data_IF_745169572725
#
_entry.id   IF_745169572725
#
_cell.length_a   1.000
_cell.length_b   1.000
_cell.length_c   1.000
_cell.angle_alpha   90.00
_cell.angle_beta   90.00
_cell.angle_gamma   90.00
#
_symmetry.space_group_name_H-M   'P 1'
#
loop_
_entity.id
_entity.type
_entity.pdbx_description
1 polymer ?
#
# COMPACT_ATOMS: atom_id res chain seq x y z
N UNK A 1 5.71 58.73 6.76
CA UNK A 1 6.30 57.73 7.16
C UNK A 1 5.30 56.76 7.39
N UNK A 2 3.78 56.62 7.03
CA UNK A 2 2.90 55.43 7.39
C UNK A 2 2.99 54.78 6.00
N UNK A 3 2.81 55.10 4.77
CA UNK A 3 2.90 54.16 3.56
C UNK A 3 3.79 52.68 4.03
N UNK A 4 5.15 52.88 4.16
CA UNK A 4 5.88 52.35 4.35
C UNK A 4 5.38 50.67 5.34
N UNK A 5 4.73 51.18 6.42
CA UNK A 5 4.63 50.33 8.03
C UNK A 5 3.73 50.01 7.30
N UNK A 6 2.22 50.53 6.66
CA UNK A 6 0.75 49.85 6.15
C UNK A 6 1.39 48.58 5.08
N UNK A 7 2.48 48.90 3.90
CA UNK A 7 2.67 48.24 3.13
C UNK A 7 3.73 46.94 3.34
N UNK A 8 4.44 47.03 4.82
CA UNK A 8 5.26 45.84 5.06
C UNK A 8 4.20 45.40 6.22
N UNK A 9 3.08 45.75 6.74
CA UNK A 9 1.79 44.81 7.80
C UNK A 9 1.11 44.20 6.74
N UNK A 10 0.91 44.78 5.67
CA UNK A 10 0.07 44.12 4.85
C UNK A 10 0.66 42.42 4.04
N UNK A 11 1.74 42.95 3.81
CA UNK A 11 2.34 42.26 3.50
C UNK A 11 2.98 40.80 4.03
N UNK A 12 3.06 40.63 5.24
CA UNK A 12 3.22 40.17 6.90
C UNK A 12 2.04 39.16 6.64
N UNK A 13 1.09 39.96 6.66
CA UNK A 13 -0.12 39.16 6.76
C UNK A 13 -0.81 38.35 5.08
N UNK A 14 -0.41 38.88 4.05
CA UNK A 14 -0.43 37.89 3.05
C UNK A 14 0.50 37.15 2.95
N UNK A 15 1.68 36.65 3.35
CA UNK A 15 2.65 35.67 3.81
C UNK A 15 1.77 34.65 4.85
N UNK A 16 1.45 35.16 5.84
CA UNK A 16 0.79 34.29 7.23
C UNK A 16 -0.95 33.71 6.30
N UNK A 17 -1.09 34.25 5.38
CA UNK A 17 -2.74 33.92 4.72
C UNK A 17 -2.08 32.95 3.97
N UNK A 18 -1.04 33.07 2.73
CA UNK A 18 -0.53 32.16 1.85
C UNK A 18 0.33 30.48 2.55
N UNK A 19 0.43 30.99 4.11
CA UNK A 19 1.26 29.69 4.70
C UNK A 19 0.12 28.92 5.22
N UNK A 20 -0.86 30.07 5.81
CA UNK A 20 -2.00 28.84 6.21
C UNK A 20 -2.92 28.19 5.28
N UNK A 21 -3.17 29.21 3.93
CA UNK A 21 -3.97 28.41 3.00
C UNK A 21 -3.03 27.47 2.75
N UNK A 22 -1.77 27.29 2.22
CA UNK A 22 -1.16 26.09 2.10
C UNK A 22 -1.36 24.66 3.50
N UNK A 23 -0.80 24.81 4.45
CA UNK A 23 -1.06 24.20 5.39
C UNK A 23 -2.52 23.96 5.64
N UNK A 24 -3.44 24.01 5.55
CA UNK A 24 -4.85 23.71 4.81
C UNK A 24 -5.00 22.97 3.69
N UNK A 25 -5.07 23.51 2.83
CA UNK A 25 -4.83 22.53 1.54
C UNK A 25 -3.75 20.95 1.37
N UNK A 26 -2.67 21.12 2.43
CA UNK A 26 -1.93 19.72 2.73
C UNK A 26 -2.26 18.98 3.82
N UNK A 27 -3.64 19.59 4.53
CA UNK A 27 -4.07 18.90 5.55
C UNK A 27 -5.26 18.12 4.91
N UNK A 28 -6.08 18.60 4.09
CA UNK A 28 -6.94 18.61 3.60
C UNK A 28 -6.92 17.91 1.99
N UNK A 29 -6.43 17.99 1.63
CA UNK A 29 -6.42 17.71 0.02
C UNK A 29 -5.39 17.38 -0.52
N UNK A 30 -4.70 16.94 0.07
CA UNK A 30 -3.29 15.58 -0.54
C UNK A 30 -3.66 14.67 -0.24
N UNK A 31 -3.27 13.35 -1.60
CA UNK A 31 -3.90 12.21 -1.09
C UNK A 31 -3.58 11.19 -0.16
N UNK A 32 -2.21 11.52 0.58
CA UNK A 32 -2.01 11.27 1.59
C UNK A 32 -2.69 11.65 2.96
N UNK A 33 -3.58 13.12 3.54
CA UNK A 33 -4.61 13.35 3.78
C UNK A 33 -6.06 12.76 3.71
N UNK A 34 -6.21 12.84 2.57
CA UNK A 34 -7.22 12.11 2.45
C UNK A 34 -7.06 10.52 2.70
N UNK A 35 -6.54 9.46 2.50
CA UNK A 35 -6.21 8.30 2.56
C UNK A 35 -6.09 7.96 4.24
N UNK A 36 -5.35 9.21 5.23
CA UNK A 36 -5.69 9.09 6.50
C UNK A 36 -7.13 9.01 7.15
N UNK A 37 -8.19 10.37 6.41
CA UNK A 37 -9.54 10.54 6.61
C UNK A 37 -9.97 9.31 6.51
N UNK A 38 -9.99 8.70 5.55
CA UNK A 38 -10.94 7.83 4.69
C UNK A 38 -10.34 6.23 5.89
N UNK A 39 -9.05 6.40 6.21
CA UNK A 39 -9.11 5.08 6.89
C UNK A 39 -9.30 5.03 8.11
N UNK A 40 -9.18 6.34 9.03
CA UNK A 40 -10.00 6.87 10.37
C UNK A 40 -11.86 6.95 10.48
N UNK A 41 -11.77 6.86 8.74
CA UNK A 41 -13.59 7.22 8.55
C UNK A 41 -14.22 8.99 9.29
N UNK A 42 -13.00 9.53 9.56
CA UNK A 42 -13.09 10.82 9.23
C UNK A 42 -13.65 11.90 8.49
N UNK A 43 -15.16 11.82 8.55
CA UNK A 43 -15.59 12.57 7.57
C UNK A 43 -15.86 11.97 6.10
N UNK A 44 -15.41 10.89 6.49
CA UNK A 44 -15.66 9.95 5.29
C UNK A 44 -16.53 8.73 5.18
N UNK A 45 -17.20 8.53 5.03
CA UNK A 45 -18.30 6.65 4.66
C UNK A 45 -17.65 5.76 4.09
N UNK A 46 -17.04 4.79 4.62
CA UNK A 46 -16.38 3.47 3.94
C UNK A 46 -17.36 2.42 4.07
N UNK A 47 -17.54 1.68 2.43
CA UNK A 47 -18.47 0.63 2.69
C UNK A 47 -17.67 -0.42 1.70
N UNK A 48 -18.18 -1.56 2.07
CA UNK A 48 -17.69 -2.85 1.85
C UNK A 48 -18.48 -3.04 0.59
N UNK A 49 -17.62 -3.53 -0.69
CA UNK A 49 -18.24 -3.62 -1.81
C UNK A 49 -18.04 -4.98 -2.14
N UNK A 50 -16.98 -5.75 -2.28
CA UNK A 50 -16.84 -7.08 -1.95
C UNK A 50 -15.36 -7.72 -1.19
N UNK A 51 -15.38 -8.59 -1.04
CA UNK A 51 -14.71 -9.47 0.12
C UNK A 51 -13.92 -10.38 -0.44
N UNK A 52 -13.06 -10.99 -0.30
CA UNK A 52 -12.13 -11.86 -0.85
C UNK A 52 -11.69 -11.88 -2.16
N UNK A 53 -11.18 -10.74 -2.58
CA UNK A 53 -11.07 -10.50 -3.94
C UNK A 53 -9.81 -11.41 -4.59
N UNK A 54 -9.67 -12.26 -5.36
CA UNK A 54 -8.04 -12.76 -5.60
C UNK A 54 -7.31 -11.84 -6.47
N UNK A 55 -6.47 -11.94 -5.92
CA UNK A 55 -5.04 -10.77 -6.44
C UNK A 55 -3.77 -11.59 -6.87
N UNK A 56 -3.91 -11.83 -8.06
CA UNK A 56 -2.79 -12.32 -8.71
C UNK A 56 -1.60 -11.65 -9.40
N UNK A 57 -0.57 -11.74 -9.11
CA UNK A 57 1.25 -11.05 -9.18
C UNK A 57 2.11 -12.04 -9.85
N UNK A 58 2.79 -11.96 -11.26
CA UNK A 58 3.50 -12.30 -11.94
C UNK A 58 4.90 -11.71 -11.54
N UNK A 59 5.86 -12.26 -10.64
CA UNK A 59 7.15 -11.98 -10.02
C UNK A 59 7.76 -12.47 -10.85
N UNK A 60 8.62 -11.47 -11.42
CA UNK A 60 9.53 -11.38 -12.78
C UNK A 60 11.00 -11.88 -12.17
N UNK A 61 11.57 -12.85 -12.94
CA UNK A 61 12.66 -13.23 -12.29
C UNK A 61 13.85 -12.07 -12.14
N UNK A 62 14.05 -10.90 -12.83
CA UNK A 62 14.45 -10.34 -12.52
C UNK A 62 14.05 -8.93 -11.23
N UNK A 63 13.20 -9.37 -10.61
CA UNK A 63 12.96 -8.82 -9.25
C UNK A 63 12.99 -9.62 -8.12
N UNK A 64 13.64 -10.93 -8.37
CA UNK A 64 14.54 -11.36 -7.11
C UNK A 64 15.87 -11.41 -7.14
N UNK A 65 16.04 -11.43 -5.79
CA UNK A 65 17.59 -11.23 -5.46
C UNK A 65 17.71 -12.46 -5.06
N UNK A 66 18.92 -13.34 -5.93
CA UNK A 66 19.17 -14.72 -5.80
C UNK A 66 20.61 -14.64 -4.89
N UNK A 67 21.28 -13.40 -4.77
CA UNK A 67 22.51 -13.49 -4.37
C UNK A 67 22.24 -12.77 -2.88
N UNK A 68 22.99 -13.26 -1.42
CA UNK A 68 22.67 -12.39 -0.34
C UNK A 68 23.25 -10.99 -0.22
N UNK A 69 24.62 -10.93 -0.75
CA UNK A 69 25.05 -9.78 -1.09
C UNK A 69 24.36 -8.27 -1.96
N UNK A 70 23.48 -8.84 -3.14
CA UNK A 70 22.72 -7.83 -3.46
C UNK A 70 21.92 -6.93 -2.37
N UNK A 71 21.88 -5.16 -2.81
CA UNK A 71 20.68 -4.49 -1.84
C UNK A 71 20.00 -5.17 -2.28
N UNK A 72 18.85 -5.06 -1.05
CA UNK A 72 17.17 -4.85 -1.08
C UNK A 72 16.83 -4.28 -2.31
N UNK A 73 16.02 -5.08 -3.48
CA UNK A 73 15.22 -4.54 -4.42
C UNK A 73 13.91 -3.59 -3.83
N UNK A 74 13.55 -2.56 -3.95
CA UNK A 74 12.29 -1.69 -3.24
C UNK A 74 11.64 -0.83 -4.12
N UNK A 75 10.11 -1.14 -3.77
CA UNK A 75 9.26 0.05 -4.55
C UNK A 75 9.20 -0.78 -5.67
N UNK A 76 9.03 -1.55 -6.00
CA UNK A 76 8.97 -2.40 -7.60
C UNK A 76 7.27 -2.19 -7.53
N UNK A 77 6.87 -1.58 -8.53
CA UNK A 77 5.41 -1.71 -8.66
C UNK A 77 4.67 -2.86 -9.51
N UNK A 78 4.13 -3.87 -8.55
CA UNK A 78 3.91 -5.27 -8.92
C UNK A 78 2.21 -4.79 -9.47
N UNK A 79 0.98 -4.30 -9.02
CA UNK A 79 -0.26 -4.35 -9.94
C UNK A 79 -0.53 -2.95 -9.33
N UNK A 80 -1.59 -2.80 -10.11
CA UNK A 80 -2.05 -1.43 -9.77
C UNK A 80 -3.80 -2.15 -9.81
N UNK A 81 -4.90 -1.69 -8.63
CA UNK A 81 -6.07 -1.98 -8.37
C UNK A 81 -6.90 -0.69 -7.63
N UNK A 82 -7.83 -0.28 -8.79
CA UNK A 82 -8.55 1.22 -8.07
C UNK A 82 -7.74 2.23 -7.70
N UNK A 83 -7.77 2.20 -6.98
CA UNK A 83 -7.19 3.78 -6.23
C UNK A 83 -5.90 3.70 -5.29
N UNK A 84 -5.25 1.99 -5.32
CA UNK A 84 -4.14 1.46 -4.60
C UNK A 84 -3.00 0.91 -5.86
N UNK A 85 -1.69 0.80 -5.23
CA UNK A 85 -0.52 0.85 -5.65
C UNK A 85 -0.21 -0.81 -4.76
N UNK A 86 -0.13 -1.63 -5.66
CA UNK A 86 0.79 -2.82 -5.06
C UNK A 86 2.09 -2.22 -5.06
N UNK A 87 3.09 -1.99 -3.84
CA UNK A 87 4.15 -2.15 -3.71
C UNK A 87 5.24 -3.48 -3.86
N UNK A 88 6.15 -4.29 -4.32
CA UNK A 88 6.87 -5.06 -3.59
C UNK A 88 8.40 -4.62 -3.62
N UNK A 89 8.70 -5.49 -2.14
CA UNK A 89 10.14 -5.23 -1.31
C UNK A 89 10.40 -6.50 -1.84
N UNK A 90 11.63 -6.81 -1.88
CA UNK A 90 12.74 -7.83 -2.20
C UNK A 90 13.81 -8.00 -1.63
N UNK A 91 14.57 -8.56 -0.15
CA UNK A 91 15.19 -9.19 0.14
C UNK A 91 15.56 -10.71 0.30
N UNK A 92 17.36 -11.02 -0.18
CA UNK A 92 17.84 -12.38 0.52
C UNK A 92 18.63 -12.15 1.37
N UNK A 93 17.89 -13.18 2.50
CA UNK A 93 18.35 -13.08 4.45
C UNK A 93 19.33 -13.86 4.37
N UNK A 94 19.97 -14.61 3.25
CA UNK A 94 21.08 -15.97 3.42
C UNK A 94 20.01 -17.10 3.67
N UNK A 95 18.93 -17.13 4.68
CA UNK A 95 17.91 -18.59 4.81
C UNK A 95 17.13 -18.31 3.92
N UNK A 96 16.35 -17.13 3.38
CA UNK A 96 14.91 -17.24 2.47
C UNK A 96 14.89 -15.92 1.85
N UNK A 97 14.64 -15.96 0.51
CA UNK A 97 14.10 -14.61 0.08
C UNK A 97 12.56 -14.41 0.64
N UNK A 98 12.93 -12.86 1.17
CA UNK A 98 11.73 -12.77 1.27
C UNK A 98 11.06 -11.74 0.19
N UNK A 99 9.66 -11.57 0.74
CA UNK A 99 8.89 -11.09 -0.53
C UNK A 99 7.71 -9.97 0.49
N UNK A 100 8.15 -8.58 0.49
CA UNK A 100 6.83 -7.77 0.99
C UNK A 100 6.07 -7.18 0.50
N UNK A 101 4.73 -6.99 0.16
CA UNK A 101 3.86 -6.19 -0.35
C UNK A 101 3.36 -5.24 0.40
N UNK A 102 3.23 -3.90 -0.31
CA UNK A 102 2.70 -3.07 0.60
C UNK A 102 1.87 -2.14 -0.25
N UNK A 103 0.80 -1.77 0.54
CA UNK A 103 -0.37 -1.08 -0.37
C UNK A 103 0.06 0.53 -0.39
N UNK A 104 0.16 1.02 -1.30
CA UNK A 104 0.02 2.48 -1.69
C UNK A 104 -1.44 3.14 -2.13
N UNK A 105 -2.11 3.75 -1.25
CA UNK A 105 -3.60 4.39 -1.60
C UNK A 105 -3.45 5.53 -2.62
N UNK A 106 -3.84 6.13 -3.30
CA UNK A 106 -3.92 7.01 -4.44
C UNK A 106 -5.70 7.86 -4.20
N UNK A 107 -5.55 8.29 -2.96
CA UNK A 107 -7.13 8.71 -2.63
C UNK A 107 -7.04 10.51 -3.57
N UNK A 108 -6.85 10.99 -4.45
CA UNK A 108 -7.26 12.69 -5.02
C UNK A 108 -8.49 12.52 -4.49
N UNK A 109 -9.44 11.71 -5.22
CA UNK A 109 -10.90 12.52 -5.08
C UNK A 109 -11.62 12.22 -3.55
N UNK A 110 -12.61 13.12 -3.60
CA UNK A 110 -13.74 12.86 -1.77
C UNK A 110 -14.26 11.55 -2.20
N UNK A 111 -14.30 10.71 -3.67
CA UNK A 111 -15.05 9.67 -3.60
C UNK A 111 -14.16 9.07 -4.36
N UNK A 112 -13.97 7.07 -4.22
CA UNK A 112 -13.71 6.07 -5.28
C UNK A 112 -13.54 5.11 -4.51
N UNK A 113 -12.27 3.98 -5.36
CA UNK A 113 -12.49 2.88 -4.65
C UNK A 113 -11.23 2.37 -4.43
N UNK A 114 -10.95 1.25 -3.43
CA UNK A 114 -9.80 0.88 -2.81
C UNK A 114 -9.69 -0.54 -2.33
N UNK A 115 -8.43 -1.04 -2.40
CA UNK A 115 -8.34 -2.37 -1.84
C UNK A 115 -7.94 -2.11 -0.17
N UNK A 116 -8.22 -3.34 0.62
CA UNK A 116 -8.07 -3.03 1.67
C UNK A 116 -8.20 -4.66 2.33
N UNK A 117 -7.18 -5.29 3.10
CA UNK A 117 -7.14 -6.45 3.65
C UNK A 117 -7.39 -6.73 5.51
N UNK A 118 -8.32 -5.82 5.53
CA UNK A 118 -9.03 -5.70 7.29
C UNK A 118 -10.24 -5.35 7.15
N UNK A 119 -11.07 -4.91 8.02
CA UNK A 119 -12.44 -5.02 7.79
C UNK A 119 -12.35 -3.18 8.64
N UNK A 120 -13.10 -2.44 7.71
CA UNK A 120 -13.58 -0.98 8.78
C UNK A 120 -15.28 -1.46 9.52
N UNK A 121 -14.69 -1.15 10.84
CA UNK A 121 -16.15 -1.63 11.92
C UNK A 121 -15.78 0.22 12.44
N UNK A 122 -17.63 -0.03 13.24
CA UNK A 122 -17.69 1.05 13.99
C UNK A 122 -16.01 1.46 15.42
N UNK A 123 -15.44 0.51 15.88
CA UNK A 123 -14.26 0.76 16.29
C UNK A 123 -13.23 0.39 15.80
N UNK A 124 -12.93 1.32 14.44
CA UNK A 124 -11.64 0.98 13.95
C UNK A 124 -11.90 -0.03 12.98
N UNK A 125 -10.23 -0.57 12.39
CA UNK A 125 -9.59 -1.39 11.78
C UNK A 125 -9.55 -2.80 12.23
N UNK A 126 -10.19 -3.56 11.67
CA UNK A 126 -9.92 -5.31 12.51
C UNK A 126 -8.97 -5.70 11.16
N UNK A 127 -7.86 -6.45 11.55
CA UNK A 127 -7.08 -6.72 10.59
C UNK A 127 -7.25 -8.19 11.13
N UNK A 128 -7.27 -9.78 10.06
CA UNK A 128 -7.27 -11.05 9.79
C UNK A 128 -5.98 -11.77 10.74
N UNK A 129 -5.35 -12.13 11.40
CA UNK A 129 -4.59 -12.90 11.77
C UNK A 129 -3.89 -13.46 10.59
N UNK A 130 -4.24 -14.41 10.39
CA UNK A 130 -4.00 -15.34 8.98
C UNK A 130 -3.96 -14.41 7.76
N UNK A 131 -3.15 -14.90 7.04
CA UNK A 131 -2.85 -14.70 5.45
C UNK A 131 -2.62 -15.91 4.41
N UNK A 132 -3.70 -15.66 3.38
CA UNK A 132 -4.03 -16.89 2.40
C UNK A 132 -3.24 -16.36 1.25
N UNK A 133 -2.23 -16.84 1.35
CA UNK A 133 -1.03 -16.54 0.24
C UNK A 133 -0.80 -17.91 -0.41
N UNK A 134 -1.00 -17.77 -1.54
CA UNK A 134 -0.63 -19.37 -2.75
C UNK A 134 0.30 -18.76 -3.25
N UNK A 135 1.21 -19.35 -3.81
CA UNK A 135 2.49 -19.35 -4.72
C UNK A 135 2.25 -20.49 -6.22
N UNK A 136 2.69 -19.85 -7.49
CA UNK A 136 2.84 -20.57 -8.18
C UNK A 136 3.88 -20.48 -9.48
N UNK A 137 4.86 -21.83 -9.06
CA UNK A 137 5.73 -21.73 -10.52
C UNK A 137 4.81 -21.36 -12.03
N UNK A 138 5.94 -20.90 -13.10
CA UNK A 138 5.50 -20.90 -14.38
C UNK A 138 4.46 -21.52 -15.01
N UNK A 139 4.66 -22.89 -14.55
CA UNK A 139 4.13 -24.12 -14.94
C UNK A 139 2.89 -24.25 -14.49
N UNK A 140 1.92 -23.05 -13.35
CA UNK A 140 1.04 -23.50 -12.31
C UNK A 140 1.06 -24.74 -11.09
N UNK A 141 2.51 -25.42 -11.31
CA UNK A 141 2.79 -26.19 -9.63
C UNK A 141 2.99 -24.98 -8.69
N UNK A 142 2.01 -25.74 -7.76
CA UNK A 142 1.81 -24.72 -6.56
C UNK A 142 3.30 -24.87 -5.58
N UNK A 143 4.00 -23.99 -5.27
CA UNK A 143 4.88 -23.71 -4.28
C UNK A 143 4.64 -23.39 -3.30
N UNK A 144 5.19 -24.30 -1.78
CA UNK A 144 4.89 -24.30 -0.07
C UNK A 144 5.34 -23.23 0.03
N UNK A 145 4.45 -22.52 1.04
CA UNK A 145 4.81 -21.44 1.49
C UNK A 145 5.24 -21.79 3.18
N UNK A 146 6.39 -20.73 3.62
CA UNK A 146 7.14 -21.46 5.02
C UNK A 146 6.43 -20.47 5.90
N UNK A 147 6.75 -19.17 5.55
CA UNK A 147 6.21 -17.85 6.20
C UNK A 147 5.71 -17.16 5.91
N UNK A 148 4.60 -16.55 6.35
CA UNK A 148 3.94 -15.61 6.04
C UNK A 148 3.25 -14.50 6.90
N UNK A 149 2.82 -13.48 6.40
CA UNK A 149 2.96 -12.57 7.91
C UNK A 149 1.89 -11.25 6.71
N UNK A 150 1.04 -10.51 7.95
CA UNK A 150 -0.06 -9.16 7.52
C UNK A 150 1.05 -7.96 7.82
N UNK A 151 0.95 -7.18 7.84
CA UNK A 151 1.77 -5.87 8.13
C UNK A 151 0.60 -4.65 8.06
N UNK A 152 0.66 -3.69 8.66
CA UNK A 152 0.04 -2.47 9.11
C UNK A 152 -0.57 -1.78 7.52
N UNK A 153 -1.39 -0.92 7.20
CA UNK A 153 -1.30 -0.63 6.02
C UNK A 153 -2.30 -1.23 4.98
N UNK A 154 -2.79 -2.54 4.82
CA UNK A 154 -2.72 -3.40 4.03
C UNK A 154 -1.58 -4.30 2.83
N UNK A 155 -0.15 -4.64 3.91
CA UNK A 155 0.42 -5.69 3.77
C UNK A 155 0.57 -6.49 3.86
N UNK A 156 1.32 -7.73 3.19
CA UNK A 156 1.52 -8.52 3.66
C UNK A 156 2.93 -8.91 2.92
N UNK A 157 3.12 -10.25 3.23
CA UNK A 157 4.54 -10.86 3.11
C UNK A 157 4.71 -12.49 2.96
N UNK A 158 5.61 -12.80 2.40
CA UNK A 158 6.08 -14.50 2.66
C UNK A 158 7.65 -14.59 2.26
N UNK A 159 7.91 -15.71 3.21
CA UNK A 159 9.38 -16.06 2.93
C UNK A 159 9.51 -17.44 1.98
N UNK A 160 10.14 -17.44 0.94
CA UNK A 160 10.84 -18.74 0.58
C UNK A 160 12.32 -19.17 0.74
N UNK A 161 12.13 -20.27 1.35
CA UNK A 161 13.20 -21.31 1.88
C UNK A 161 14.39 -21.27 0.80
N UNK A 162 15.69 -21.28 1.30
CA UNK A 162 16.87 -22.02 -0.18
C UNK A 162 16.59 -23.43 -1.05
N UNK A 163 15.87 -24.03 -0.17
CA UNK A 163 15.10 -25.26 -1.07
C UNK A 163 14.49 -25.29 -1.98
N UNK A 164 13.46 -24.46 -2.04
CA UNK A 164 13.00 -23.86 -3.36
C UNK A 164 12.84 -23.15 -4.01
N UNK A 165 14.02 -22.39 -3.81
CA UNK A 165 14.17 -20.78 -4.27
C UNK A 165 14.85 -21.39 -6.04
N UNK A 166 15.06 -22.63 -6.12
CA UNK A 166 15.09 -23.32 -7.45
C UNK A 166 14.30 -22.87 -8.78
N UNK A 167 12.71 -22.76 -8.05
CA UNK A 167 11.47 -22.74 -8.09
C UNK A 167 11.16 -22.18 -8.37
N UNK A 168 11.61 -20.81 -8.69
CA UNK A 168 11.11 -19.31 -8.78
C UNK A 168 12.40 -18.68 -9.79
N UNK A 169 13.24 -19.58 -10.22
CA UNK A 169 14.64 -18.61 -11.32
C UNK A 169 13.88 -18.33 -12.20
N UNK A 170 12.51 -18.98 -12.72
CA UNK A 170 11.93 -18.54 -13.87
C UNK A 170 10.75 -17.30 -13.69
N UNK A 171 10.39 -16.96 -12.76
CA UNK A 171 9.36 -15.90 -11.72
C UNK A 171 8.49 -17.24 -11.42
N UNK A 172 7.16 -16.52 -10.73
CA UNK A 172 6.15 -17.27 -9.96
C UNK A 172 4.66 -16.21 -10.06
N UNK A 173 3.86 -16.91 -9.65
CA UNK A 173 2.78 -16.36 -9.52
C UNK A 173 2.56 -16.01 -7.88
N UNK A 174 2.12 -14.57 -7.39
CA UNK A 174 1.41 -15.11 -6.19
C UNK A 174 0.20 -14.85 -6.10
N UNK A 175 -1.31 -15.60 -5.77
CA UNK A 175 -2.29 -15.43 -5.41
C UNK A 175 -2.46 -15.09 -3.79
N UNK A 176 -3.14 -13.56 -3.94
CA UNK A 176 -3.45 -12.90 -2.71
C UNK A 176 -5.06 -12.98 -2.40
N UNK A 177 -5.81 -13.73 -1.45
CA UNK A 177 -7.10 -13.94 -1.38
C UNK A 177 -7.67 -12.81 -0.61
N UNK A 178 -6.93 -12.42 0.03
CA UNK A 178 -7.74 -11.39 1.57
C UNK A 178 -8.03 -10.22 1.43
N UNK A 179 -7.55 -9.49 0.40
CA UNK A 179 -7.69 -8.78 0.18
C UNK A 179 -9.75 -8.13 -0.12
N UNK A 180 -10.15 -6.92 0.53
CA UNK A 180 -11.61 -6.31 0.36
C UNK A 180 -11.60 -5.66 -0.50
N UNK A 181 -12.54 -5.14 -1.63
CA UNK A 181 -12.68 -4.19 -1.89
C UNK A 181 -13.86 -2.83 -1.66
N UNK A 182 -13.43 -1.57 -1.46
CA UNK A 182 -14.33 -0.47 -0.27
C UNK A 182 -14.57 0.63 -1.52
N UNK A 183 -15.84 0.64 -1.32
CA UNK A 183 -16.03 2.65 -2.09
C UNK A 183 -15.85 3.48 -0.66
N UNK A 184 -15.51 3.98 -0.84
CA UNK A 184 -14.97 5.30 0.30
C UNK A 184 -16.19 6.48 -0.49
N UNK A 185 -16.62 7.78 0.54
CA UNK A 185 -17.18 8.93 -0.15
C UNK A 185 -17.38 9.89 1.07
N UNK A 186 -16.77 11.55 0.91
CA UNK A 186 -16.87 12.19 1.56
C UNK A 186 -18.21 12.29 1.76
N UNK A 187 -18.67 12.43 3.47
CA UNK A 187 -19.74 12.87 4.38
C UNK A 187 -20.51 14.59 3.90
#
# INVERSE_FOLDING_TARGET
MNNRRWAVLSTVILIAAAVFIYQYYLSNSTSEAITEKVLNQDGYTVTLRSEHIPVEIFVKPEWINFNVDEPMKKDIKAAEIHNSNLLLDVVNRGNDIYFSFRTIFNMHDPSGVFIYNGYFTDEGISTPTDTNVKLYDKHGKEITVSQTGLGPGAAFSFGIEEEKQKLIKEGFYVKYDDFNVYNYMKK
#
